data_IF_639536852708
#
_entry.id   IF_639536852708
#
_cell.length_a   1.000
_cell.length_b   1.000
_cell.length_c   1.000
_cell.angle_alpha   90.00
_cell.angle_beta   90.00
_cell.angle_gamma   90.00
#
_symmetry.space_group_name_H-M   'P 1'
#
loop_
_entity.id
_entity.type
_entity.pdbx_description
1 polymer ?
#
# COMPACT_ATOMS: atom_id res chain seq x y z
N UNK A 1 10.90 -13.20 30.41
CA UNK A 1 11.75 -12.03 30.25
C UNK A 1 11.04 -10.93 30.35
N UNK A 2 11.25 -9.57 31.15
CA UNK A 2 10.84 -8.43 30.91
C UNK A 2 11.04 -7.90 29.24
N UNK A 3 9.55 -7.38 29.06
CA UNK A 3 9.79 -6.61 27.51
C UNK A 3 10.18 -5.59 28.02
N UNK A 4 10.78 -4.84 27.36
CA UNK A 4 11.61 -3.80 27.43
C UNK A 4 10.49 -2.75 27.09
N UNK A 5 10.42 -1.76 27.69
CA UNK A 5 9.90 -0.57 26.77
C UNK A 5 9.88 -0.39 25.52
N UNK A 6 9.53 0.24 24.67
CA UNK A 6 9.63 0.49 23.65
C UNK A 6 9.97 1.89 23.10
N UNK A 7 11.80 2.09 23.52
CA UNK A 7 11.79 3.75 23.28
C UNK A 7 11.69 3.81 21.62
N UNK A 8 11.49 4.73 21.16
CA UNK A 8 11.96 5.34 19.62
C UNK A 8 13.68 5.88 19.48
N UNK A 9 14.25 4.61 18.87
CA UNK A 9 15.98 4.83 18.72
C UNK A 9 15.80 5.54 17.67
N UNK A 10 16.44 6.43 17.57
CA UNK A 10 17.04 7.53 16.55
C UNK A 10 16.81 7.15 14.93
N UNK A 11 16.74 5.34 14.92
CA UNK A 11 16.74 5.12 13.17
C UNK A 11 15.11 5.20 13.26
N UNK A 12 14.23 4.46 14.00
CA UNK A 12 12.60 4.49 14.11
C UNK A 12 12.60 5.47 13.84
N UNK A 13 12.87 6.50 14.33
CA UNK A 13 12.08 8.31 13.83
C UNK A 13 12.78 8.66 12.90
N UNK A 14 13.90 8.23 12.24
CA UNK A 14 14.69 8.66 11.06
C UNK A 14 13.29 7.91 10.01
N UNK A 15 12.64 7.04 10.36
CA UNK A 15 12.14 6.02 9.32
C UNK A 15 11.01 6.83 9.09
N UNK A 16 10.32 6.73 10.27
CA UNK A 16 9.28 7.81 10.32
C UNK A 16 8.93 9.14 9.59
N UNK A 17 10.33 9.69 9.47
CA UNK A 17 9.84 11.14 9.15
C UNK A 17 10.54 10.93 7.79
N UNK A 18 11.30 9.67 7.13
CA UNK A 18 11.69 9.83 5.65
C UNK A 18 9.91 9.19 4.99
N UNK A 19 9.36 8.60 5.79
CA UNK A 19 8.05 8.14 5.54
C UNK A 19 6.96 9.17 5.23
N UNK A 20 6.98 10.04 6.42
CA UNK A 20 6.60 11.23 5.90
C UNK A 20 6.51 12.47 4.97
N UNK A 21 8.21 12.34 4.94
CA UNK A 21 8.45 13.32 3.79
C UNK A 21 7.89 12.64 2.55
N UNK A 22 8.39 11.24 2.00
CA UNK A 22 8.02 10.92 0.50
C UNK A 22 6.36 10.92 0.55
N UNK A 23 5.89 10.63 1.59
CA UNK A 23 4.59 10.50 1.24
C UNK A 23 3.72 12.00 1.14
N UNK A 24 4.40 13.11 1.58
CA UNK A 24 4.23 14.52 1.15
C UNK A 24 4.51 15.06 -0.13
N UNK A 25 5.50 14.83 0.10
CA UNK A 25 5.92 14.99 -1.54
C UNK A 25 5.41 14.58 -2.81
N UNK A 26 4.78 13.26 -2.64
CA UNK A 26 3.93 12.55 -3.30
C UNK A 26 2.79 12.54 -4.00
N UNK A 27 1.92 13.31 -2.81
CA UNK A 27 0.67 14.01 -2.36
C UNK A 27 0.60 15.20 -3.35
N UNK A 28 1.68 16.22 -3.04
CA UNK A 28 2.05 17.59 -3.63
C UNK A 28 2.45 17.29 -5.08
N UNK A 29 3.15 16.59 -5.52
CA UNK A 29 3.40 16.34 -7.13
C UNK A 29 2.07 16.06 -7.60
N UNK A 30 1.10 15.12 -6.75
CA UNK A 30 0.11 14.77 -7.42
C UNK A 30 -1.30 15.80 -8.07
N UNK A 31 -1.23 16.48 -6.89
CA UNK A 31 -2.18 18.03 -6.71
C UNK A 31 -1.78 18.86 -8.05
N UNK A 32 -0.32 18.82 -7.68
CA UNK A 32 0.29 20.21 -8.75
C UNK A 32 0.10 19.14 -10.12
N UNK A 33 0.31 18.29 -10.22
CA UNK A 33 -0.02 17.78 -11.90
C UNK A 33 -1.28 17.62 -12.37
N UNK A 34 -2.56 17.47 -11.51
CA UNK A 34 -3.74 17.36 -11.71
C UNK A 34 -4.41 18.74 -12.23
N UNK A 35 -4.08 20.12 -11.86
CA UNK A 35 -3.90 21.59 -12.12
C UNK A 35 -3.40 21.67 -13.41
N UNK A 36 -2.81 21.37 -14.00
CA UNK A 36 -1.90 21.51 -15.32
C UNK A 36 -2.91 20.17 -16.00
N UNK A 37 -2.87 19.11 -15.90
CA UNK A 37 -3.23 17.94 -17.06
C UNK A 37 -5.03 17.58 -16.47
N UNK A 38 -5.91 18.12 -16.47
CA UNK A 38 -7.28 17.66 -15.74
C UNK A 38 -7.57 16.38 -16.29
N UNK A 39 -8.13 15.24 -16.03
CA UNK A 39 -8.91 14.12 -16.39
C UNK A 39 -10.15 14.22 -16.58
N UNK A 40 -11.10 13.69 -17.50
CA UNK A 40 -12.30 13.49 -17.49
C UNK A 40 -12.88 12.15 -16.81
N UNK A 41 -11.96 11.15 -16.45
CA UNK A 41 -11.89 10.02 -15.38
C UNK A 41 -11.78 10.73 -14.30
N UNK A 42 -11.71 11.55 -13.50
CA UNK A 42 -11.74 12.16 -12.33
C UNK A 42 -12.20 11.75 -11.18
N UNK A 43 -13.39 11.25 -10.99
CA UNK A 43 -14.04 10.63 -9.93
C UNK A 43 -13.82 8.92 -10.14
N UNK A 44 -13.63 7.90 -11.12
CA UNK A 44 -12.98 6.67 -10.73
C UNK A 44 -11.53 7.05 -10.35
N UNK A 45 -11.15 7.81 -10.96
CA UNK A 45 -9.49 7.94 -10.20
C UNK A 45 -9.62 8.88 -9.37
N UNK A 46 -10.08 9.62 -9.17
CA UNK A 46 -10.03 10.22 -7.62
C UNK A 46 -10.80 9.05 -6.63
N UNK A 47 -11.18 8.29 -6.77
CA UNK A 47 -11.86 7.26 -6.03
C UNK A 47 -10.40 6.08 -5.65
N UNK A 48 -10.28 5.63 -6.79
CA UNK A 48 -8.66 5.24 -6.96
C UNK A 48 -8.04 5.59 -5.86
N UNK A 49 -7.18 6.43 -6.16
CA UNK A 49 -6.20 7.83 -5.93
C UNK A 49 -6.12 8.05 -3.82
N UNK A 50 -7.45 8.08 -3.62
CA UNK A 50 -7.56 8.46 -2.14
C UNK A 50 -6.86 6.78 -1.77
N UNK A 51 -8.46 5.90 -2.21
CA UNK A 51 -8.21 4.28 -1.63
C UNK A 51 -6.80 4.07 -1.67
N UNK A 52 -6.09 4.01 -2.65
CA UNK A 52 -4.41 4.12 -2.82
C UNK A 52 -3.57 4.69 -1.28
N UNK A 53 -4.08 5.97 -1.70
CA UNK A 53 -2.72 7.02 -0.54
C UNK A 53 -3.51 6.55 0.77
N UNK A 54 -4.98 6.26 1.06
CA UNK A 54 -5.18 5.89 2.72
C UNK A 54 -4.55 4.39 2.67
N UNK A 55 -4.50 3.86 1.74
CA UNK A 55 -4.01 1.92 1.90
C UNK A 55 -2.24 2.13 1.99
N UNK A 56 -1.69 3.17 1.49
CA UNK A 56 -0.10 3.70 2.11
C UNK A 56 0.03 4.44 3.63
N UNK A 57 -0.73 4.99 3.88
CA UNK A 57 -0.98 5.85 5.32
C UNK A 57 -1.14 4.96 6.20
N UNK A 58 -2.34 3.86 6.26
CA UNK A 58 -2.40 3.19 6.96
C UNK A 58 -1.53 2.10 7.03
N UNK A 59 -1.23 1.29 5.67
CA UNK A 59 0.23 0.39 5.74
C UNK A 59 1.36 0.78 6.53
N UNK A 60 1.69 2.01 6.09
CA UNK A 60 2.89 2.11 6.78
C UNK A 60 3.16 2.76 8.01
N UNK A 61 1.51 3.45 8.82
CA UNK A 61 1.55 3.16 10.33
C UNK A 61 1.28 1.83 10.33
N UNK A 62 1.48 0.54 10.21
CA UNK A 62 1.84 -0.76 10.67
C UNK A 62 2.81 -1.46 10.51
N UNK A 63 3.39 -0.73 9.68
CA UNK A 63 5.39 -1.05 9.84
C UNK A 63 5.95 -0.85 11.43
N UNK A 64 5.37 0.25 11.80
CA UNK A 64 5.96 0.83 13.52
C UNK A 64 5.61 -0.21 14.07
N UNK A 65 4.45 -0.94 13.64
CA UNK A 65 3.57 -1.89 14.83
C UNK A 65 4.41 -3.30 14.54
N UNK A 66 4.79 -3.35 13.46
CA UNK A 66 5.30 -4.86 12.56
C UNK A 66 7.16 -5.14 13.37
N UNK A 67 7.57 -4.02 13.43
CA UNK A 67 9.00 -4.17 13.65
C UNK A 67 9.27 -4.39 14.98
N UNK A 68 8.18 -3.79 16.34
CA UNK A 68 8.05 -4.36 17.74
C UNK A 68 7.41 -5.62 17.73
N UNK A 69 6.44 -6.06 16.81
CA UNK A 69 6.10 -7.60 16.72
C UNK A 69 7.02 -9.18 16.09
N UNK A 70 7.51 -8.43 15.00
CA UNK A 70 8.77 -9.34 15.03
C UNK A 70 9.77 -9.08 15.70
N UNK A 71 10.33 -8.21 16.98
CA UNK A 71 11.01 -8.38 17.80
C UNK A 71 10.77 -9.06 19.12
N UNK A 72 9.65 -8.97 19.74
CA UNK A 72 8.88 -9.68 20.55
C UNK A 72 8.26 -9.10 21.43
N UNK A 73 8.49 -7.30 21.31
CA UNK A 73 7.95 -6.81 22.09
C UNK A 73 6.75 -6.46 22.36
N UNK A 74 6.03 -5.86 23.82
CA UNK A 74 4.18 -5.37 23.85
C UNK A 74 3.94 -4.64 22.61
N UNK A 75 2.78 -5.57 21.56
CA UNK A 75 2.12 -4.51 21.21
C UNK A 75 0.60 -4.38 21.61
N UNK A 76 -0.09 -3.61 21.69
CA UNK A 76 -1.22 -3.56 22.11
C UNK A 76 -2.02 -4.18 20.63
N UNK A 77 -2.48 -5.66 20.79
CA UNK A 77 -2.93 -6.75 19.96
C UNK A 77 -4.45 -6.35 19.54
N UNK A 78 -4.89 -5.84 20.45
CA UNK A 78 -6.65 -5.64 19.87
C UNK A 78 -6.42 -4.24 19.04
N UNK A 79 -5.37 -3.43 19.20
CA UNK A 79 -5.24 -1.76 18.78
C UNK A 79 -4.97 -2.15 16.76
N UNK A 80 -3.60 -3.12 16.89
CA UNK A 80 -3.34 -3.57 15.91
C UNK A 80 -4.22 -4.71 15.16
N UNK A 81 -5.57 -5.41 15.46
CA UNK A 81 -6.18 -5.78 14.95
C UNK A 81 -7.16 -4.96 14.05
N UNK A 82 -7.50 -3.87 14.48
CA UNK A 82 -8.25 -2.34 13.93
C UNK A 82 -7.66 -1.80 13.07
N UNK A 83 -6.21 -1.92 12.93
CA UNK A 83 -5.29 -0.91 11.87
C UNK A 83 -5.03 -2.06 11.15
N UNK A 84 -5.09 -3.21 11.56
CA UNK A 84 -4.49 -4.37 9.98
C UNK A 84 -6.13 -4.75 8.81
N UNK A 85 -7.35 -4.90 9.68
CA UNK A 85 -8.41 -5.37 9.62
C UNK A 85 -8.68 -3.51 8.86
N UNK A 86 -8.91 -2.39 8.83
CA UNK A 86 -8.75 -1.31 7.94
C UNK A 86 -8.14 -1.07 7.01
N UNK A 87 -6.56 -1.67 7.11
CA UNK A 87 -5.42 -1.78 6.15
C UNK A 87 -6.29 -2.68 4.83
N UNK A 88 -6.63 -4.31 5.41
CA UNK A 88 -7.11 -4.96 4.29
C UNK A 88 -8.57 -4.38 3.61
N UNK A 89 -9.14 -3.41 4.08
CA UNK A 89 -10.38 -2.90 3.92
C UNK A 89 -10.06 -2.19 2.99
N UNK A 90 -8.48 -1.49 3.29
CA UNK A 90 -8.66 -0.13 2.30
C UNK A 90 -7.73 -0.51 1.08
N UNK A 91 -6.95 -1.67 1.02
CA UNK A 91 -6.22 -2.44 -0.27
C UNK A 91 -7.31 -2.97 -0.99
N UNK A 92 -8.23 -3.65 -0.55
CA UNK A 92 -9.49 -4.40 -1.17
C UNK A 92 -10.16 -2.90 -1.71
N UNK A 93 -10.23 -1.93 -1.09
CA UNK A 93 -10.90 -0.83 -1.72
C UNK A 93 -10.11 -0.65 -3.12
N UNK A 94 -8.51 -0.62 -2.83
CA UNK A 94 -7.96 -0.33 -3.88
C UNK A 94 -7.87 -1.02 -5.06
N UNK A 95 -8.07 -2.25 -4.66
CA UNK A 95 -8.27 -3.42 -5.81
C UNK A 95 -9.01 -2.94 -6.25
N UNK A 96 -10.25 -2.75 -6.09
CA UNK A 96 -11.72 -2.80 -6.67
C UNK A 96 -11.68 -1.43 -7.81
N UNK A 97 -11.52 -0.33 -7.13
CA UNK A 97 -11.18 0.73 -7.81
C UNK A 97 -10.02 0.98 -8.88
N UNK A 98 -9.20 -0.01 -8.56
CA UNK A 98 -8.20 0.09 -9.48
C UNK A 98 -8.29 -0.95 -10.93
N UNK A 99 -9.44 -1.63 -10.36
CA UNK A 99 -9.96 -2.23 -11.93
C UNK A 99 -11.00 -1.31 -12.53
N UNK A 100 -11.51 -0.47 -12.14
CA UNK A 100 -12.26 0.87 -12.54
C UNK A 100 -11.64 1.58 -13.42
N UNK A 101 -10.51 1.65 -13.11
CA UNK A 101 -9.43 2.64 -14.09
C UNK A 101 -8.95 1.84 -14.62
N UNK A 102 -8.62 0.75 -14.81
CA UNK A 102 -7.77 -0.29 -15.43
C UNK A 102 -8.77 -0.45 -17.03
N UNK A 103 -9.83 -0.73 -16.65
CA UNK A 103 -10.90 -0.62 -17.61
C UNK A 103 -11.01 0.09 -18.48
N UNK A 104 -10.79 1.51 -18.38
CA UNK A 104 -10.38 2.18 -19.20
C UNK A 104 -9.52 3.23 -19.61
N UNK A 105 -8.09 1.84 -19.09
CA UNK A 105 -6.84 1.86 -19.85
C UNK A 105 -6.93 1.09 -20.57
N UNK A 106 -7.43 -0.22 -20.20
CA UNK A 106 -7.71 -1.51 -21.51
C UNK A 106 -8.96 -1.04 -22.92
N UNK A 107 -9.65 0.03 -22.45
CA UNK A 107 -10.98 0.66 -23.47
C UNK A 107 -10.14 0.39 -24.93
N UNK A 108 -10.75 0.41 -25.88
CA UNK A 108 -10.36 0.88 -27.13
C UNK A 108 -10.05 2.38 -27.07
N UNK A 109 -8.73 3.17 -28.15
CA UNK A 109 -8.50 4.28 -27.93
C UNK A 109 -8.08 4.63 -26.60
N UNK A 110 -7.77 3.60 -25.58
CA UNK A 110 -7.21 4.03 -24.24
C UNK A 110 -5.69 4.37 -24.24
N UNK A 111 -5.57 4.57 -23.11
CA UNK A 111 -3.82 4.66 -23.01
C UNK A 111 -3.19 3.66 -23.24
N UNK A 112 -3.67 2.50 -23.24
CA UNK A 112 -2.77 1.50 -23.50
C UNK A 112 -2.05 1.52 -24.95
N UNK A 113 -3.34 1.46 -26.16
CA UNK A 113 -3.04 1.42 -27.17
C UNK A 113 -2.27 2.72 -28.06
N UNK A 114 -2.14 4.15 -27.32
CA UNK A 114 -1.01 5.08 -27.04
C UNK A 114 0.41 4.75 -26.61
N UNK A 115 0.59 3.97 -25.38
CA UNK A 115 1.20 3.59 -24.99
C UNK A 115 2.08 2.73 -25.48
N UNK A 116 1.17 1.60 -26.49
CA UNK A 116 2.15 0.38 -27.28
C UNK A 116 2.52 1.08 -28.67
N UNK A 117 1.35 1.91 -29.00
CA UNK A 117 2.22 2.93 -30.14
C UNK A 117 3.71 3.31 -30.07
N UNK A 118 3.94 4.19 -29.17
CA UNK A 118 4.49 4.61 -28.72
C UNK A 118 5.99 4.42 -28.41
N UNK A 119 5.29 3.60 -26.55
CA UNK A 119 6.77 3.38 -25.91
C UNK A 119 6.20 1.85 -25.90
N UNK A 120 5.99 1.04 -26.42
CA UNK A 120 5.99 -0.31 -26.10
C UNK A 120 6.47 -1.00 -24.87
N UNK A 121 7.75 -0.90 -24.61
CA UNK A 121 8.91 -1.08 -23.98
C UNK A 121 8.54 -1.20 -22.52
N UNK A 122 7.97 0.24 -22.29
CA UNK A 122 7.26 0.36 -21.11
C UNK A 122 6.14 -0.17 -20.68
N UNK A 123 5.28 -0.48 -21.47
CA UNK A 123 3.91 -1.41 -21.29
C UNK A 123 4.18 -2.71 -20.56
N UNK A 124 5.44 -3.07 -20.98
CA UNK A 124 5.50 -4.49 -21.09
C UNK A 124 6.68 -4.59 -19.29
N UNK A 125 7.17 -3.70 -19.26
CA UNK A 125 8.03 -3.21 -17.87
C UNK A 125 7.16 -2.80 -16.48
N UNK A 126 6.35 -2.00 -16.76
CA UNK A 126 5.77 -1.29 -15.61
C UNK A 126 4.39 -1.71 -15.73
N UNK A 127 3.50 -1.86 -16.73
CA UNK A 127 2.08 -2.04 -17.14
C UNK A 127 1.68 -4.05 -16.11
N UNK A 128 2.37 -4.97 -17.04
CA UNK A 128 2.19 -5.95 -16.30
C UNK A 128 2.68 -6.23 -14.86
N UNK A 129 4.02 -5.72 -14.65
CA UNK A 129 4.55 -6.05 -13.47
C UNK A 129 3.56 -5.52 -12.43
N UNK A 130 3.39 -3.65 -12.42
CA UNK A 130 2.63 -3.02 -12.03
C UNK A 130 1.21 -4.03 -11.41
N UNK A 131 0.17 -4.32 -12.41
CA UNK A 131 -0.95 -5.18 -12.47
C UNK A 131 -0.76 -6.33 -12.26
N UNK A 132 0.32 -7.16 -11.31
CA UNK A 132 0.67 -8.18 -11.08
C UNK A 132 1.00 -7.83 -9.30
N UNK A 133 2.12 -6.88 -9.02
CA UNK A 133 2.45 -6.62 -7.97
C UNK A 133 1.22 -5.91 -6.69
N UNK A 134 0.73 -5.09 -7.31
CA UNK A 134 -0.28 -3.75 -7.00
C UNK A 134 -1.36 -4.84 -6.42
N UNK A 135 -1.88 -5.88 -6.53
CA UNK A 135 -2.53 -6.67 -6.07
C UNK A 135 -2.31 -7.86 -4.74
N UNK A 136 -0.87 -8.02 -4.32
CA UNK A 136 -0.39 -8.49 -3.65
C UNK A 136 -0.67 -7.84 -2.16
N UNK A 137 -0.91 -6.68 -1.79
CA UNK A 137 -1.06 -6.43 -1.01
C UNK A 137 -2.62 -6.80 -0.23
N UNK A 138 -3.44 -6.70 -0.76
CA UNK A 138 -4.97 -7.47 -0.02
C UNK A 138 -4.81 -8.60 0.28
N UNK A 139 -4.52 -9.79 -0.56
CA UNK A 139 -3.95 -10.99 0.32
C UNK A 139 -2.89 -11.00 1.56
N UNK A 140 -1.94 -10.02 1.08
CA UNK A 140 -1.36 -10.87 2.48
C UNK A 140 -1.61 -9.34 3.75
N UNK A 141 -2.64 -8.93 3.57
CA UNK A 141 -3.30 -7.97 4.36
C UNK A 141 -4.24 -8.72 5.48
N UNK A 142 -4.83 -9.52 4.08
CA UNK A 142 -5.97 -10.62 4.70
C UNK A 142 -5.66 -11.60 5.47
N UNK A 143 -4.47 -12.42 4.88
CA UNK A 143 -3.94 -13.67 5.71
C UNK A 143 -3.19 -13.12 7.28
N UNK A 144 -2.94 -12.49 7.30
CA UNK A 144 -2.43 -11.39 8.61
C UNK A 144 -3.48 -11.00 9.71
N UNK A 145 -4.66 -10.17 9.15
CA UNK A 145 -5.56 -10.24 9.97
C UNK A 145 -6.72 -11.59 9.93
N UNK A 146 -6.53 -12.45 9.09
CA UNK A 146 -7.49 -13.74 9.35
C UNK A 146 -6.58 -14.42 10.64
N UNK A 147 -5.43 -14.61 10.64
CA UNK A 147 -4.29 -14.94 11.78
C UNK A 147 -4.51 -14.48 12.67
N UNK A 148 -4.39 -13.22 12.84
CA UNK A 148 -4.83 -12.23 14.13
C UNK A 148 -5.96 -12.16 14.92
N UNK A 149 -7.17 -12.61 14.34
CA UNK A 149 -8.42 -12.61 14.65
C UNK A 149 -9.01 -14.65 14.47
N UNK A 150 -8.50 -15.40 14.16
CA UNK A 150 -8.55 -16.57 14.26
C UNK A 150 -7.46 -16.79 15.55
N UNK A 151 -6.49 -16.75 16.21
CA UNK A 151 -5.92 -16.49 17.37
C UNK A 151 -5.80 -16.05 18.49
N UNK A 152 -7.04 -14.52 17.97
CA UNK A 152 -6.99 -13.73 18.86
C UNK A 152 -5.63 -13.31 19.86
N UNK A 153 -6.45 -13.17 21.03
CA UNK A 153 -5.21 -12.27 21.86
C UNK A 153 -4.02 -13.39 22.60
N UNK A 154 -4.33 -15.12 22.65
CA UNK A 154 -3.59 -15.79 22.67
C UNK A 154 -2.38 -16.28 21.97
N UNK A 155 -2.22 -15.46 20.68
CA UNK A 155 -1.17 -15.32 19.35
C UNK A 155 -0.05 -14.27 20.22
N UNK A 156 -0.55 -13.83 21.33
CA UNK A 156 1.33 -13.24 21.86
C UNK A 156 1.68 -14.52 22.81
N UNK A 157 1.54 -15.25 22.93
CA UNK A 157 2.40 -16.69 23.71
C UNK A 157 3.16 -17.53 22.36
N UNK A 158 2.62 -17.13 21.24
CA UNK A 158 2.70 -17.60 19.92
C UNK A 158 3.60 -16.92 18.86
N UNK A 159 4.90 -16.78 19.39
CA UNK A 159 6.59 -15.86 19.35
C UNK A 159 6.73 -16.40 17.04
N UNK A 160 6.49 -17.16 17.10
CA UNK A 160 6.69 -17.50 15.77
C UNK A 160 4.93 -17.05 15.04
N UNK A 161 3.79 -17.38 15.14
CA UNK A 161 3.01 -16.65 14.67
C UNK A 161 2.88 -15.02 14.65
N UNK A 162 3.13 -14.52 15.65
CA UNK A 162 3.43 -12.87 15.59
C UNK A 162 4.72 -12.20 14.64
N UNK A 163 5.74 -13.28 14.62
CA UNK A 163 7.21 -13.00 13.93
C UNK A 163 5.82 -12.89 12.66
N UNK A 164 5.56 -14.24 12.09
CA UNK A 164 5.09 -14.57 11.08
C UNK A 164 3.87 -13.18 10.29
N UNK A 165 3.10 -12.81 11.18
CA UNK A 165 2.83 -11.85 10.84
C UNK A 165 2.63 -10.15 10.65
N UNK A 166 4.10 -9.73 11.24
CA UNK A 166 4.35 -8.96 11.25
C UNK A 166 5.50 -8.73 10.12
N UNK A 167 6.09 -9.99 9.88
CA UNK A 167 6.98 -9.88 8.20
C UNK A 167 5.72 -10.03 7.05
N UNK A 168 5.01 -10.48 7.06
CA UNK A 168 3.51 -10.34 6.18
C UNK A 168 3.03 -9.01 5.65
N UNK A 169 3.57 -7.80 7.16
CA UNK A 169 2.65 -6.64 6.88
C UNK A 169 3.91 -6.20 6.25
N UNK A 170 5.13 -6.02 6.47
CA UNK A 170 6.31 -5.34 6.05
C UNK A 170 6.10 -5.74 4.77
N UNK A 171 6.41 -7.25 4.39
CA UNK A 171 6.17 -7.26 2.93
C UNK A 171 4.85 -7.01 2.26
N UNK A 172 3.93 -7.00 2.54
CA UNK A 172 2.56 -6.17 2.19
C UNK A 172 2.94 -5.03 1.53
N UNK A 173 3.32 -3.99 2.69
CA UNK A 173 3.76 -2.82 2.60
C UNK A 173 4.63 -2.22 1.69
N UNK A 174 5.64 -3.06 1.24
CA UNK A 174 6.44 -3.27 0.39
C UNK A 174 5.56 -3.19 -1.14
N UNK A 175 5.37 -4.30 -1.20
CA UNK A 175 4.37 -4.29 -2.33
C UNK A 175 3.45 -3.30 -2.83
N UNK A 176 2.65 -2.26 -1.71
CA UNK A 176 1.97 -1.45 -1.55
C UNK A 176 2.55 -0.21 -2.08
N UNK A 177 4.04 0.19 -1.82
CA UNK A 177 4.55 1.03 -2.67
C UNK A 177 5.53 0.91 -3.48
N UNK A 178 5.33 -0.60 -4.03
CA UNK A 178 6.00 -0.46 -5.51
C UNK A 178 4.76 -0.07 -6.48
N UNK A 179 3.37 -0.93 -6.00
CA UNK A 179 2.59 -0.67 -6.76
C UNK A 179 2.16 1.07 -6.78
N UNK A 180 2.70 1.55 -5.59
CA UNK A 180 1.64 3.03 -5.38
C UNK A 180 2.80 3.70 -6.25
N UNK A 181 3.72 3.75 -6.54
CA UNK A 181 5.06 4.72 -6.72
C UNK A 181 4.60 4.57 -8.87
N UNK A 182 5.12 3.00 -9.39
CA UNK A 182 4.70 2.78 -10.46
C UNK A 182 3.51 3.20 -10.68
N UNK A 183 2.22 3.60 -10.17
CA UNK A 183 1.16 3.67 -10.43
C UNK A 183 0.93 5.36 -10.70
N UNK A 184 1.75 6.10 -10.02
CA UNK A 184 2.09 8.14 -9.95
C UNK A 184 2.96 8.22 -11.20
N UNK A 185 3.77 7.34 -11.66
CA UNK A 185 4.67 7.12 -13.05
C UNK A 185 3.77 7.17 -14.16
N UNK A 186 2.81 6.13 -13.82
CA UNK A 186 1.94 5.30 -15.32
C UNK A 186 0.94 6.80 -15.06
N UNK A 187 0.17 7.19 -13.93
CA UNK A 187 -0.55 8.47 -14.24
C UNK A 187 -0.19 9.63 -14.74
N UNK A 188 0.99 9.72 -15.05
CA UNK A 188 1.84 10.81 -16.08
C UNK A 188 1.94 10.30 -17.53
N UNK A 189 2.03 9.04 -18.03
CA UNK A 189 2.17 8.77 -19.33
C UNK A 189 0.84 8.87 -19.86
N UNK A 190 0.84 9.72 -20.12
CA UNK A 190 -0.47 10.08 -21.22
C UNK A 190 -2.14 9.61 -20.77
N UNK A 191 -2.26 10.04 -19.17
CA UNK A 191 -3.78 9.62 -18.62
C UNK A 191 -4.27 11.68 -19.07
N UNK A 192 -4.76 11.73 -20.42
CA UNK A 192 -5.59 12.92 -20.78
C UNK A 192 -7.34 12.71 -20.44
#
# INVERSE_FOLDING_TARGET
>A
MSAGHYIHDNFSKLVIRSQVGIALTLLLILTASDFWYPSDYSLKAGVHGVSAILAVVVGTYLTHRAIPLIKGMHVRLESLRHWLLAATLLNLAGAISGNWIYMRYRGQDGPRDWILAHVPAIHNVLMEFKEFVSLFPFPLMLLATATLYYYGLSIQMRRDLTRFVGITILVSWSFLMIGFVVGLVLAKLRFV
#
